data_IF_146989126356
#
_entry.id   IF_146989126356
#
_cell.length_a   1.000
_cell.length_b   1.000
_cell.length_c   1.000
_cell.angle_alpha   90.00
_cell.angle_beta   90.00
_cell.angle_gamma   90.00
#
_symmetry.space_group_name_H-M   'P 1'
#
loop_
_entity.id
_entity.type
_entity.pdbx_description
1 polymer ?
#
# COMPACT_ATOMS: atom_id res chain seq x y z
N UNK A 1 7.62 -5.70 57.64
CA UNK A 1 7.54 -7.10 57.15
C UNK A 1 5.87 -7.22 56.55
N UNK A 2 5.20 -6.31 55.60
CA UNK A 2 4.02 -6.11 55.45
C UNK A 2 3.94 -7.20 54.23
N UNK A 3 2.95 -8.00 54.62
CA UNK A 3 2.53 -8.67 53.39
C UNK A 3 2.23 -8.20 52.42
N UNK A 4 2.17 -8.05 51.23
CA UNK A 4 1.56 -7.57 50.18
C UNK A 4 1.01 -8.62 49.36
N UNK A 5 -0.78 -8.57 49.82
CA UNK A 5 -1.47 -9.40 48.82
C UNK A 5 -1.22 -9.72 47.60
N UNK A 6 -0.97 -10.90 47.01
CA UNK A 6 -0.87 -11.35 45.43
C UNK A 6 -2.07 -10.48 44.91
N UNK A 7 -2.01 -9.29 44.26
CA UNK A 7 -3.14 -8.53 43.66
C UNK A 7 -2.75 -8.31 42.11
N UNK A 8 -2.88 -9.58 41.40
CA UNK A 8 -2.35 -9.80 40.60
C UNK A 8 -2.83 -8.83 39.32
N UNK A 9 -2.59 -8.13 38.36
CA UNK A 9 -3.46 -7.52 37.48
C UNK A 9 -3.26 -8.44 35.80
N UNK A 10 -4.58 -8.54 35.56
CA UNK A 10 -4.69 -9.30 34.75
C UNK A 10 -4.99 -8.87 32.79
N UNK A 11 -4.28 -8.91 31.93
CA UNK A 11 -3.82 -8.43 30.67
C UNK A 11 -4.69 -9.45 29.89
N UNK A 12 -5.97 -8.98 28.76
CA UNK A 12 -6.41 -9.55 27.65
C UNK A 12 -6.02 -9.60 26.56
N UNK A 13 -5.72 -10.20 26.10
CA UNK A 13 -4.87 -10.24 24.92
C UNK A 13 -5.68 -10.57 23.61
N UNK A 14 -5.54 -10.28 22.67
CA UNK A 14 -6.25 -10.39 21.35
C UNK A 14 -6.56 -11.43 20.80
N UNK A 15 -5.60 -12.51 21.37
CA UNK A 15 -6.43 -14.01 20.93
C UNK A 15 -6.98 -14.88 21.93
N UNK A 16 -7.53 -13.70 22.73
CA UNK A 16 -8.51 -14.66 24.24
C UNK A 16 -7.76 -15.30 25.14
N UNK A 17 -6.73 -14.62 25.32
CA UNK A 17 -5.48 -15.69 26.41
C UNK A 17 -5.58 -14.58 27.74
N UNK A 18 -5.60 -14.61 28.42
CA UNK A 18 -5.20 -14.12 30.05
C UNK A 18 -4.13 -14.11 30.76
N UNK A 19 -3.16 -12.78 30.44
CA UNK A 19 -1.64 -13.32 31.39
C UNK A 19 -2.06 -12.22 32.43
N UNK A 20 -0.82 -12.79 33.51
CA UNK A 20 -0.89 -12.10 34.37
C UNK A 20 0.19 -10.95 33.96
N UNK A 21 0.25 -9.31 34.55
CA UNK A 21 1.12 -8.49 34.19
C UNK A 21 2.28 -8.66 34.76
N UNK A 22 3.14 -8.10 33.97
CA UNK A 22 4.58 -8.98 33.96
C UNK A 22 5.30 -6.92 33.92
N UNK A 23 5.98 -6.94 35.00
CA UNK A 23 6.39 -5.44 35.24
C UNK A 23 7.85 -5.67 34.10
N UNK A 24 8.88 -6.56 34.10
CA UNK A 24 10.21 -7.28 33.61
C UNK A 24 9.54 -7.31 32.01
N UNK A 25 8.68 -7.48 31.45
CA UNK A 25 8.25 -7.66 30.28
C UNK A 25 7.99 -6.36 29.31
N UNK A 26 7.51 -5.60 30.39
CA UNK A 26 6.88 -4.25 29.90
C UNK A 26 8.23 -3.40 29.33
N UNK A 27 9.28 -3.62 30.88
CA UNK A 27 10.84 -2.82 30.92
C UNK A 27 11.37 -3.32 29.49
N UNK A 28 11.34 -4.51 29.52
CA UNK A 28 12.44 -5.10 27.73
C UNK A 28 11.76 -4.50 26.83
N UNK A 29 10.17 -4.88 26.99
CA UNK A 29 9.83 -3.84 25.49
C UNK A 29 10.33 -2.60 25.09
N UNK A 30 9.98 -2.10 26.31
CA UNK A 30 10.33 -0.11 26.33
C UNK A 30 12.12 -0.43 26.38
N UNK A 31 12.80 -0.89 26.97
CA UNK A 31 14.79 -1.19 26.69
C UNK A 31 14.73 -1.34 24.83
N UNK A 32 14.16 -2.29 23.93
CA UNK A 32 14.23 -2.76 22.76
C UNK A 32 13.65 -1.53 21.65
N UNK A 33 12.48 -0.96 21.96
CA UNK A 33 11.97 0.47 21.54
C UNK A 33 13.02 1.26 21.56
N UNK A 34 13.93 2.29 22.65
CA UNK A 34 14.69 2.78 23.38
C UNK A 34 15.58 2.51 22.17
N UNK A 35 16.30 1.47 22.06
CA UNK A 35 17.63 1.00 21.35
C UNK A 35 17.45 1.12 19.51
N UNK A 36 16.25 0.59 19.18
CA UNK A 36 14.99 0.62 17.80
C UNK A 36 15.34 2.47 17.68
N UNK A 37 15.06 3.34 18.51
CA UNK A 37 15.06 4.71 18.10
C UNK A 37 16.30 5.40 18.44
N UNK A 38 17.57 5.16 18.44
CA UNK A 38 18.57 5.24 18.89
C UNK A 38 18.90 5.93 20.28
N UNK A 39 18.53 5.63 20.97
CA UNK A 39 18.13 5.89 22.44
C UNK A 39 19.19 5.46 23.57
N UNK A 40 20.24 5.68 24.03
CA UNK A 40 21.19 5.55 25.04
C UNK A 40 20.79 5.78 27.01
N UNK A 41 19.42 6.07 26.76
CA UNK A 41 18.95 6.54 28.28
C UNK A 41 18.42 5.03 28.75
N UNK A 42 18.89 4.15 29.19
CA UNK A 42 18.12 3.01 29.71
C UNK A 42 17.67 2.88 31.07
N UNK A 43 17.66 4.32 31.72
CA UNK A 43 16.82 4.21 32.95
C UNK A 43 15.55 4.76 32.94
N UNK A 44 15.19 5.17 31.80
CA UNK A 44 13.66 5.55 31.37
C UNK A 44 13.03 4.40 30.95
N UNK A 45 12.89 3.35 30.55
CA UNK A 45 12.58 1.86 30.53
C UNK A 45 12.23 1.63 32.22
N UNK A 46 12.79 1.57 33.19
CA UNK A 46 12.62 1.50 34.77
C UNK A 46 11.92 1.99 35.00
N UNK A 47 11.86 3.45 34.73
CA UNK A 47 11.03 4.23 35.44
C UNK A 47 9.89 4.71 35.18
N UNK A 48 9.35 4.75 33.86
CA UNK A 48 8.18 4.07 33.21
C UNK A 48 7.59 3.10 33.27
N UNK A 49 8.43 2.06 33.26
CA UNK A 49 7.69 0.61 34.17
C UNK A 49 6.94 0.84 35.26
N UNK A 50 7.76 1.19 36.61
CA UNK A 50 7.16 1.79 37.56
C UNK A 50 5.85 2.46 37.35
N UNK A 51 5.84 3.20 37.38
CA UNK A 51 5.31 4.62 36.72
C UNK A 51 3.96 3.84 36.41
N UNK A 52 3.74 2.71 34.85
CA UNK A 52 2.83 2.36 34.81
C UNK A 52 2.03 1.37 35.74
N UNK A 53 2.62 0.35 36.13
CA UNK A 53 2.38 -0.38 37.08
C UNK A 53 1.84 0.21 38.22
N UNK A 54 2.75 1.32 38.80
CA UNK A 54 1.30 2.29 39.70
C UNK A 54 0.27 2.45 39.28
N UNK A 55 -0.42 3.29 37.91
CA UNK A 55 -0.74 3.85 37.69
C UNK A 55 -2.30 2.60 37.25
N UNK A 56 -1.14 1.27 36.90
CA UNK A 56 -2.47 0.03 36.83
C UNK A 56 -2.68 -0.35 38.40
N UNK A 57 -2.09 -0.28 39.31
CA UNK A 57 -2.82 -1.01 40.49
C UNK A 57 -3.59 0.04 41.38
N UNK A 58 -3.41 1.45 41.33
CA UNK A 58 -4.52 2.29 41.31
C UNK A 58 -5.64 2.88 40.56
N UNK A 59 -6.00 1.63 39.55
CA UNK A 59 -7.47 1.33 38.52
C UNK A 59 -8.19 0.37 39.70
N UNK A 60 -9.55 0.85 40.16
CA UNK A 60 -10.29 -0.46 40.63
C UNK A 60 -10.72 -1.89 39.88
N UNK A 61 -10.40 -1.59 38.27
CA UNK A 61 -10.42 -2.52 38.02
C UNK A 61 -9.24 -3.27 37.65
N UNK A 62 -8.68 -4.44 37.70
CA UNK A 62 -7.33 -5.53 37.96
C UNK A 62 -8.30 -6.11 36.47
N UNK A 63 -8.64 -6.07 35.42
CA UNK A 63 -8.49 -6.63 34.04
C UNK A 63 -8.58 -5.46 33.19
N UNK A 64 -7.49 -5.26 32.21
CA UNK A 64 -7.23 -4.51 31.40
C UNK A 64 -6.90 -5.06 30.25
N UNK A 65 -7.03 -4.33 28.75
CA UNK A 65 -7.23 -5.03 27.41
C UNK A 65 -5.63 -5.04 27.24
N UNK A 66 -4.77 -5.32 26.37
CA UNK A 66 -3.59 -5.21 26.18
C UNK A 66 -3.55 -4.08 24.94
N UNK A 67 -4.79 -3.49 24.48
CA UNK A 67 -5.11 -2.30 23.54
C UNK A 67 -4.11 -1.18 24.20
N UNK A 68 -5.25 -1.51 25.59
CA UNK A 68 -5.32 -0.08 26.83
C UNK A 68 -3.59 0.12 27.00
N UNK A 69 -3.22 -0.79 27.31
CA UNK A 69 -1.93 -1.37 28.52
C UNK A 69 -0.91 -0.59 27.31
N UNK A 70 -0.83 -0.90 26.09
CA UNK A 70 0.05 -0.36 24.72
C UNK A 70 0.16 0.91 24.37
N UNK A 71 -1.36 1.48 25.02
CA UNK A 71 -1.87 2.70 24.89
C UNK A 71 -1.55 3.74 25.84
N UNK A 72 -1.43 3.23 27.07
CA UNK A 72 -0.63 4.08 28.42
C UNK A 72 0.86 3.96 27.95
N UNK A 73 1.35 3.12 27.80
CA UNK A 73 3.00 2.96 26.89
C UNK A 73 3.30 4.27 26.75
N UNK A 74 2.35 4.08 25.00
CA UNK A 74 2.57 5.37 24.09
C UNK A 74 2.75 6.82 24.93
N UNK A 75 1.04 6.61 25.67
CA UNK A 75 1.15 8.15 26.33
C UNK A 75 2.33 8.76 27.23
N UNK A 76 2.75 7.50 28.30
CA UNK A 76 4.03 7.85 29.09
C UNK A 76 5.26 7.92 28.24
N UNK A 77 5.24 7.56 27.14
CA UNK A 77 6.21 7.70 26.40
C UNK A 77 6.09 9.48 25.81
N UNK A 78 5.51 9.60 25.30
CA UNK A 78 5.25 11.16 24.65
C UNK A 78 5.35 12.26 25.68
N UNK A 79 4.51 11.84 26.91
CA UNK A 79 4.16 12.65 28.08
C UNK A 79 5.94 12.97 28.60
N UNK A 80 6.65 11.64 28.65
CA UNK A 80 7.91 12.08 29.25
C UNK A 80 9.12 12.41 28.47
N UNK A 81 8.34 13.27 26.75
CA UNK A 81 9.76 14.02 26.21
C UNK A 81 9.88 12.88 25.13
N UNK A 82 9.43 11.62 24.83
CA UNK A 82 10.47 10.64 24.07
C UNK A 82 9.23 10.22 22.44
N UNK A 83 8.73 11.38 22.29
CA UNK A 83 7.96 10.91 20.89
C UNK A 83 7.87 9.58 19.69
N UNK A 84 9.45 9.98 19.63
CA UNK A 84 9.89 9.29 18.56
C UNK A 84 10.37 7.34 19.19
N UNK A 85 10.22 7.48 20.55
CA UNK A 85 10.75 6.32 21.03
C UNK A 85 9.20 5.55 20.94
N UNK A 86 8.10 6.53 21.11
CA UNK A 86 6.82 5.90 21.22
C UNK A 86 6.33 5.36 19.62
N UNK A 87 6.58 6.15 19.05
CA UNK A 87 6.68 5.57 17.26
C UNK A 87 6.90 4.24 16.86
N UNK A 88 7.87 4.27 17.32
CA UNK A 88 8.91 2.67 17.56
C UNK A 88 8.23 1.87 18.16
N UNK A 89 8.10 2.02 19.28
CA UNK A 89 7.45 1.19 20.08
C UNK A 89 5.35 0.37 19.17
N UNK A 90 4.87 1.75 18.96
CA UNK A 90 3.89 1.58 18.08
C UNK A 90 3.94 0.53 16.98
N UNK A 91 5.50 0.70 16.35
CA UNK A 91 5.55 -0.10 15.15
C UNK A 91 6.00 -1.27 15.71
N UNK A 92 6.51 -1.63 16.94
CA UNK A 92 6.28 -2.88 17.54
C UNK A 92 5.75 -3.76 17.91
N UNK A 93 4.76 -3.11 18.16
CA UNK A 93 3.46 -3.73 18.97
C UNK A 93 2.55 -4.25 17.88
N UNK A 94 2.63 -3.84 17.02
CA UNK A 94 1.46 -4.45 15.72
C UNK A 94 2.18 -5.84 15.03
N UNK A 95 3.18 -6.42 15.95
CA UNK A 95 4.01 -7.50 15.50
C UNK A 95 3.59 -8.92 16.59
N UNK A 96 2.77 -8.50 17.59
CA UNK A 96 2.54 -9.46 18.62
C UNK A 96 2.24 -10.70 17.16
N UNK A 97 2.72 -11.88 16.30
CA UNK A 97 2.60 -13.06 15.97
C UNK A 97 1.49 -13.82 16.94
N UNK A 98 0.35 -13.46 16.68
CA UNK A 98 -1.22 -14.91 16.90
C UNK A 98 -0.74 -16.20 16.32
N UNK A 99 -0.25 -16.95 17.23
CA UNK A 99 -0.12 -18.37 17.02
C UNK A 99 -0.63 -19.35 15.85
N UNK A 100 -0.47 -19.39 15.28
CA UNK A 100 -0.98 -20.40 14.30
C UNK A 100 -1.81 -21.41 14.89
N UNK A 101 -3.30 -21.74 14.67
CA UNK A 101 -4.27 -22.30 15.40
C UNK A 101 -4.54 -23.70 14.29
N UNK A 102 -4.91 -24.79 14.78
CA UNK A 102 -5.26 -25.71 13.73
C UNK A 102 -6.46 -26.03 13.09
N UNK A 103 -6.24 -26.29 11.80
CA UNK A 103 -7.58 -25.69 10.93
C UNK A 103 -8.60 -27.01 11.01
N UNK A 104 -9.57 -26.97 11.90
CA UNK A 104 -10.78 -27.46 12.17
C UNK A 104 -11.80 -26.81 12.78
N UNK A 105 -13.02 -27.56 12.84
CA UNK A 105 -14.20 -26.95 12.88
C UNK A 105 -14.54 -26.41 14.21
N UNK A 106 -13.80 -26.64 15.23
CA UNK A 106 -14.02 -26.25 16.65
C UNK A 106 -13.40 -24.64 16.46
N UNK A 107 -12.40 -24.56 16.04
CA UNK A 107 -11.06 -23.47 16.31
C UNK A 107 -11.48 -22.80 15.43
N UNK A 108 -12.21 -22.79 13.99
CA UNK A 108 -12.42 -22.24 13.08
C UNK A 108 -13.62 -21.34 13.71
N UNK A 109 -14.75 -21.74 14.34
CA UNK A 109 -15.71 -21.66 14.87
C UNK A 109 -15.35 -20.62 16.16
N UNK A 110 -14.55 -20.84 16.82
CA UNK A 110 -14.08 -20.06 17.71
C UNK A 110 -13.72 -18.41 17.50
N UNK A 111 -13.02 -18.71 16.24
CA UNK A 111 -12.23 -17.55 15.51
C UNK A 111 -13.07 -16.59 14.97
N UNK A 112 -13.85 -17.06 14.53
CA UNK A 112 -15.11 -16.28 14.00
C UNK A 112 -16.45 -15.92 14.37
N UNK A 113 -17.01 -16.38 15.44
CA UNK A 113 -17.78 -16.90 16.09
C UNK A 113 -17.93 -15.07 16.67
N UNK A 114 -16.96 -14.49 17.06
CA UNK A 114 -16.67 -13.17 17.71
C UNK A 114 -16.68 -12.17 17.11
N UNK A 115 -16.63 -11.87 15.54
CA UNK A 115 -15.65 -11.04 14.97
C UNK A 115 -17.22 -11.15 13.41
N UNK A 116 -17.77 -12.62 13.58
CA UNK A 116 -19.12 -12.15 12.52
C UNK A 116 -20.53 -11.87 13.09
N UNK A 117 -20.79 -12.10 13.91
CA UNK A 117 -22.33 -11.31 14.62
C UNK A 117 -23.30 -12.24 13.83
N UNK A 118 -23.31 -13.19 13.29
CA UNK A 118 -24.08 -13.92 12.79
C UNK A 118 -24.99 -15.01 13.51
N UNK A 119 -26.15 -15.74 12.94
CA UNK A 119 -26.75 -17.36 13.60
C UNK A 119 -25.97 -18.23 13.37
N UNK A 120 -26.25 -18.71 14.93
CA UNK A 120 -25.36 -19.79 14.85
C UNK A 120 -25.09 -20.97 13.46
N UNK A 121 -26.40 -21.03 12.97
CA UNK A 121 -26.63 -21.91 11.55
C UNK A 121 -25.95 -21.48 10.57
N UNK A 122 -26.22 -20.17 10.38
CA UNK A 122 -24.95 -19.59 9.58
C UNK A 122 -23.92 -19.82 9.59
N UNK A 123 -23.27 -19.34 10.75
CA UNK A 123 -21.79 -19.43 11.14
C UNK A 123 -21.58 -20.81 11.27
N UNK A 124 -22.09 -21.90 11.23
CA UNK A 124 -21.34 -23.25 10.85
C UNK A 124 -21.53 -23.69 9.29
N UNK A 125 -22.33 -23.14 8.76
CA UNK A 125 -22.44 -23.12 7.34
C UNK A 125 -20.79 -22.50 6.75
N UNK A 126 -20.36 -21.42 7.22
CA UNK A 126 -19.03 -20.21 6.72
C UNK A 126 -17.78 -21.07 7.43
N UNK A 127 -18.00 -21.54 8.73
CA UNK A 127 -16.72 -22.25 9.16
C UNK A 127 -16.20 -23.59 8.63
N UNK A 128 -17.75 -24.44 7.56
CA UNK A 128 -17.00 -25.85 7.29
C UNK A 128 -16.27 -25.25 5.74
N UNK A 129 -17.04 -24.25 5.18
CA UNK A 129 -16.55 -23.15 3.74
C UNK A 129 -14.96 -22.71 4.43
N UNK A 130 -14.37 -22.16 5.58
CA UNK A 130 -13.68 -21.95 6.12
C UNK A 130 -12.27 -22.85 5.58
N UNK A 131 -12.83 -23.82 6.58
CA UNK A 131 -12.48 -25.45 7.03
C UNK A 131 -11.90 -25.82 5.61
N UNK A 132 -12.88 -26.19 4.69
CA UNK A 132 -12.42 -26.88 3.50
C UNK A 132 -11.52 -26.22 2.54
N UNK A 133 -11.80 -24.84 2.72
CA UNK A 133 -10.80 -23.89 2.27
C UNK A 133 -9.23 -23.66 2.30
N UNK A 134 -9.42 -23.93 3.73
CA UNK A 134 -7.94 -24.04 3.62
C UNK A 134 -7.05 -25.29 4.12
N UNK A 135 -7.65 -26.37 4.18
CA UNK A 135 -7.70 -28.32 4.12
C UNK A 135 -7.10 -28.02 2.96
N UNK A 136 -8.42 -27.54 1.71
CA UNK A 136 -7.66 -27.44 0.22
C UNK A 136 -6.13 -26.92 -0.50
N UNK A 137 -6.21 -26.55 -0.04
CA UNK A 137 -5.02 -25.34 -0.20
C UNK A 137 -3.52 -26.02 0.69
N UNK A 138 -3.99 -27.02 2.09
CA UNK A 138 -2.76 -27.63 2.34
C UNK A 138 -2.25 -27.13 3.32
N UNK A 139 -3.35 -26.16 4.20
CA UNK A 139 -2.86 -25.10 5.63
C UNK A 139 -3.63 -26.42 6.69
N UNK A 140 -2.70 -26.92 7.55
CA UNK A 140 -3.17 -27.76 9.09
C UNK A 140 -3.05 -26.58 9.81
N UNK A 141 -2.27 -25.46 9.72
CA UNK A 141 -2.46 -24.95 11.03
C UNK A 141 -2.60 -23.03 10.15
N UNK A 142 -3.41 -22.53 11.01
CA UNK A 142 -3.62 -21.08 10.43
C UNK A 142 -3.60 -19.98 11.10
N UNK A 143 -3.25 -18.76 11.24
CA UNK A 143 -3.54 -17.45 11.77
C UNK A 143 -4.94 -17.49 12.14
N UNK A 144 -5.68 -17.07 13.14
CA UNK A 144 -6.87 -16.71 13.44
C UNK A 144 -7.51 -15.78 12.53
N UNK A 145 -6.17 -14.76 12.44
CA UNK A 145 -6.80 -13.84 11.66
C UNK A 145 -7.20 -13.96 9.82
N UNK A 146 -6.39 -15.10 9.62
CA UNK A 146 -6.52 -15.25 8.10
C UNK A 146 -8.40 -16.28 7.97
N UNK A 147 -8.40 -17.18 9.18
CA UNK A 147 -9.80 -18.12 9.10
C UNK A 147 -10.47 -16.55 9.52
N UNK A 148 -10.54 -15.52 10.26
CA UNK A 148 -11.93 -14.26 9.99
C UNK A 148 -12.13 -13.91 8.85
N UNK A 149 -10.58 -13.16 7.89
CA UNK A 149 -10.87 -12.48 6.65
C UNK A 149 -11.28 -13.15 5.66
N UNK A 150 -10.82 -14.92 5.73
CA UNK A 150 -11.92 -16.15 4.82
C UNK A 150 -13.13 -16.05 5.37
N UNK A 151 -13.73 -16.05 6.72
CA UNK A 151 -15.23 -16.09 7.20
C UNK A 151 -15.98 -14.99 6.28
N UNK A 152 -15.14 -13.78 6.61
CA UNK A 152 -15.54 -12.53 5.68
C UNK A 152 -16.27 -12.32 4.66
N UNK A 153 -14.93 -13.24 3.99
CA UNK A 153 -14.94 -12.94 2.48
C UNK A 153 -16.27 -14.01 1.98
N UNK A 154 -16.13 -15.04 2.73
CA UNK A 154 -17.58 -16.16 2.68
C UNK A 154 -18.61 -15.65 2.61
N UNK A 155 -19.28 -14.95 3.86
CA UNK A 155 -20.55 -14.27 3.82
C UNK A 155 -20.78 -12.51 3.21
N UNK A 156 -19.35 -12.18 3.34
CA UNK A 156 -19.82 -10.81 1.69
C UNK A 156 -20.08 -11.62 0.20
N UNK A 157 -19.48 -12.67 0.07
CA UNK A 157 -19.93 -13.50 -1.01
C UNK A 157 -21.29 -13.75 -1.75
N UNK A 158 -22.08 -13.84 0.21
CA UNK A 158 -23.81 -14.42 0.12
C UNK A 158 -24.42 -13.36 -0.13
N UNK A 159 -23.94 -12.07 0.35
CA UNK A 159 -24.41 -10.66 -0.03
C UNK A 159 -24.32 -10.29 -1.03
N UNK A 160 -24.78 -10.96 -2.42
CA UNK A 160 -24.27 -10.34 -3.65
C UNK A 160 -23.92 -8.50 -3.85
N UNK A 161 -22.87 -8.39 -4.07
CA UNK A 161 -22.16 -7.42 -4.85
C UNK A 161 -21.45 -8.62 -5.98
N UNK A 162 -22.02 -7.94 -7.40
CA UNK A 162 -21.53 -8.28 -8.40
C UNK A 162 -20.02 -8.39 -8.39
N UNK A 163 -19.23 -9.53 -7.88
CA UNK A 163 -17.48 -9.43 -7.88
C UNK A 163 -17.39 -9.71 -9.76
N UNK A 164 -16.54 -8.43 -9.73
CA UNK A 164 -16.18 -8.93 -11.60
C UNK A 164 -15.42 -10.25 -11.27
N UNK A 165 -16.22 -11.24 -11.79
CA UNK A 165 -15.20 -12.84 -12.19
C UNK A 165 -14.59 -11.95 -13.09
N UNK A 166 -13.08 -11.85 -13.39
CA UNK A 166 -12.21 -11.91 -14.20
C UNK A 166 -12.07 -13.44 -14.13
N UNK A 167 -12.35 -14.30 -15.07
CA UNK A 167 -12.07 -15.30 -15.70
C UNK A 167 -10.58 -15.57 -15.71
N UNK A 168 -10.38 -16.68 -14.75
CA UNK A 168 -8.49 -16.98 -14.81
C UNK A 168 -8.21 -17.92 -16.27
N UNK A 169 -7.76 -16.71 -16.99
CA UNK A 169 -7.65 -17.42 -18.15
C UNK A 169 -6.01 -18.09 -18.00
N UNK A 170 -6.20 -19.55 -18.09
CA UNK A 170 -4.38 -19.76 -17.43
C UNK A 170 -3.72 -19.87 -19.48
N UNK A 171 -2.29 -18.57 -18.38
CA UNK A 171 -1.60 -18.32 -19.48
C UNK A 171 -0.84 -19.66 -19.69
N UNK A 172 -0.52 -20.03 -21.22
CA UNK A 172 -0.44 -21.60 -21.14
C UNK A 172 1.50 -21.30 -21.13
N UNK A 173 1.77 -22.38 -20.66
CA UNK A 173 3.38 -22.70 -20.24
C UNK A 173 4.22 -22.02 -21.88
N UNK A 174 4.69 -20.78 -21.64
CA UNK A 174 5.22 -19.97 -22.99
C UNK A 174 4.45 -19.15 -23.45
N UNK A 175 3.66 -18.40 -23.28
CA UNK A 175 2.77 -17.45 -23.81
C UNK A 175 3.56 -16.25 -22.99
N UNK A 176 3.94 -14.96 -23.99
CA UNK A 176 4.60 -13.77 -23.17
C UNK A 176 3.56 -13.30 -22.12
N UNK A 177 4.24 -12.69 -21.06
CA UNK A 177 3.91 -12.04 -20.11
C UNK A 177 2.98 -10.53 -20.84
N UNK A 178 3.68 -10.24 -21.53
CA UNK A 178 3.25 -9.07 -22.31
C UNK A 178 2.25 -9.02 -23.66
N UNK A 179 1.44 -8.72 -23.05
CA UNK A 179 0.10 -8.64 -24.60
C UNK A 179 0.92 -7.33 -25.29
N UNK A 180 1.58 -6.62 -25.55
CA UNK A 180 1.65 -5.55 -25.93
C UNK A 180 3.73 -5.31 -25.68
N UNK A 181 4.54 -5.24 -26.81
CA UNK A 181 5.53 -5.30 -26.28
C UNK A 181 6.17 -3.80 -26.81
N UNK A 182 7.29 -2.71 -26.40
CA UNK A 182 7.34 -2.04 -26.05
C UNK A 182 8.31 -2.04 -27.95
N UNK A 183 8.42 -2.92 -28.50
CA UNK A 183 8.90 -2.85 -29.66
C UNK A 183 7.80 -2.36 -30.96
N UNK A 184 6.59 -3.19 -30.53
CA UNK A 184 5.91 -3.70 -31.52
C UNK A 184 4.91 -1.79 -31.66
N UNK A 185 5.17 -1.20 -30.85
CA UNK A 185 4.93 0.25 -30.39
C UNK A 185 5.87 1.24 -31.81
N UNK A 186 7.32 0.76 -32.06
CA UNK A 186 7.88 1.19 -33.10
C UNK A 186 7.57 0.76 -34.61
N UNK A 187 6.81 -0.59 -34.94
CA UNK A 187 6.58 -0.94 -35.99
C UNK A 187 5.05 -0.08 -36.25
N UNK A 188 3.46 -0.24 -34.82
CA UNK A 188 2.74 0.76 -35.13
C UNK A 188 2.37 1.80 -35.25
N UNK A 189 3.97 3.12 -34.68
CA UNK A 189 3.89 3.84 -34.85
C UNK A 189 3.73 5.47 -35.73
N UNK A 190 3.20 6.38 -35.97
CA UNK A 190 3.22 7.20 -36.82
C UNK A 190 4.78 7.85 -37.09
N UNK A 191 4.89 8.94 -37.80
CA UNK A 191 6.56 9.70 -38.25
C UNK A 191 6.24 10.55 -36.72
N UNK A 192 5.76 11.12 -36.24
CA UNK A 192 5.56 11.51 -35.15
C UNK A 192 6.29 11.08 -33.51
N UNK A 193 5.44 9.92 -33.37
CA UNK A 193 5.42 8.96 -32.64
C UNK A 193 7.01 8.82 -32.32
N UNK A 194 7.24 8.19 -33.95
CA UNK A 194 8.63 7.69 -33.88
C UNK A 194 9.81 8.33 -33.76
N UNK A 195 9.69 9.79 -33.71
CA UNK A 195 10.68 10.70 -33.33
C UNK A 195 10.53 10.79 -31.77
N UNK A 196 8.95 10.94 -31.36
CA UNK A 196 9.17 11.11 -29.96
C UNK A 196 9.71 10.01 -29.37
N UNK A 197 9.38 8.49 -29.95
CA UNK A 197 10.21 7.48 -28.96
C UNK A 197 12.16 7.46 -29.31
N UNK A 198 12.67 7.53 -30.34
CA UNK A 198 13.79 7.94 -30.94
C UNK A 198 14.53 8.94 -30.57
N UNK A 199 13.70 10.39 -30.47
CA UNK A 199 14.33 11.34 -29.29
C UNK A 199 14.29 11.17 -27.65
N UNK A 200 14.21 9.85 -27.36
CA UNK A 200 13.96 9.40 -25.94
C UNK A 200 13.53 10.42 -25.40
N UNK A 201 11.98 11.50 -25.34
CA UNK A 201 10.87 12.17 -25.18
C UNK A 201 9.78 11.43 -24.28
N UNK A 202 9.54 9.88 -24.88
CA UNK A 202 8.83 9.01 -24.90
C UNK A 202 9.43 7.83 -24.76
N UNK A 203 9.29 6.88 -23.58
CA UNK A 203 9.62 5.85 -23.39
C UNK A 203 7.89 4.86 -22.73
N UNK A 204 7.45 4.08 -23.73
CA UNK A 204 6.84 3.04 -23.32
C UNK A 204 6.78 1.74 -23.10
N UNK A 205 6.55 1.53 -22.01
CA UNK A 205 7.04 -0.08 -21.52
C UNK A 205 6.07 -1.26 -21.43
N UNK A 206 5.23 -0.81 -22.62
CA UNK A 206 4.32 -2.26 -23.38
C UNK A 206 3.14 -2.13 -21.99
N UNK A 207 2.09 -3.04 -22.69
CA UNK A 207 1.43 -3.68 -21.63
C UNK A 207 1.46 -5.10 -21.63
N UNK A 208 1.19 -5.40 -20.03
CA UNK A 208 1.25 -6.97 -19.27
C UNK A 208 -0.28 -7.33 -19.26
N UNK A 209 -0.44 -8.34 -19.74
CA UNK A 209 -1.70 -9.34 -19.57
C UNK A 209 -1.81 -9.77 -17.92
N UNK A 210 -0.89 -9.62 -16.96
CA UNK A 210 -0.96 -9.36 -15.36
C UNK A 210 -1.74 -8.07 -14.85
N UNK A 211 -1.37 -6.94 -15.37
CA UNK A 211 -1.36 -5.89 -15.14
C UNK A 211 -1.62 -4.63 -16.35
N UNK A 212 -2.90 -5.20 -17.41
CA UNK A 212 -3.10 -3.88 -18.28
C UNK A 212 -3.48 -3.10 -18.07
N UNK A 213 -2.30 -1.57 -17.77
CA UNK A 213 -2.30 -0.61 -17.46
C UNK A 213 -1.06 -0.43 -19.00
N UNK A 214 -1.48 1.42 -19.35
CA UNK A 214 -0.08 1.42 -20.41
C UNK A 214 0.64 2.84 -19.48
N UNK A 215 1.73 2.45 -19.43
CA UNK A 215 2.86 2.77 -18.55
C UNK A 215 4.13 4.11 -19.65
N UNK A 216 3.88 5.03 -19.35
CA UNK A 216 4.45 6.11 -20.60
C UNK A 216 5.35 6.85 -19.56
N UNK A 217 6.93 7.19 -19.66
CA UNK A 217 7.44 8.05 -19.29
C UNK A 217 7.59 9.22 -19.96
N UNK A 218 7.51 10.13 -19.36
CA UNK A 218 7.86 11.77 -20.42
C UNK A 218 9.03 12.39 -19.58
N UNK A 219 10.29 12.91 -20.54
CA UNK A 219 11.02 13.59 -20.68
C UNK A 219 11.34 15.10 -21.17
N UNK A 220 10.74 15.80 -20.21
CA UNK A 220 10.76 17.29 -20.63
C UNK A 220 12.39 18.19 -21.47
N UNK A 221 12.83 17.53 -20.80
CA UNK A 221 14.61 17.95 -20.96
C UNK A 221 14.97 17.57 -22.22
N UNK A 222 14.52 16.34 -22.72
CA UNK A 222 14.91 15.52 -24.28
C UNK A 222 13.79 16.41 -24.93
N UNK A 223 12.65 16.65 -24.97
CA UNK A 223 11.54 17.20 -25.74
C UNK A 223 11.99 19.21 -25.91
N UNK A 224 12.74 19.29 -24.75
CA UNK A 224 12.89 20.89 -25.00
C UNK A 224 14.20 21.24 -25.91
N UNK A 225 15.31 19.78 -25.79
CA UNK A 225 16.50 19.75 -26.94
C UNK A 225 15.91 19.70 -28.58
N UNK A 226 15.13 18.78 -28.28
CA UNK A 226 14.52 18.32 -30.02
C UNK A 226 13.74 18.97 -30.39
N UNK A 227 13.25 20.29 -29.64
CA UNK A 227 12.27 21.25 -30.36
C UNK A 227 13.09 22.49 -30.20
N UNK A 228 14.25 22.12 -30.31
CA UNK A 228 15.19 23.80 -29.80
C UNK A 228 14.61 24.91 -28.96
N UNK A 229 14.44 24.73 -28.07
CA UNK A 229 13.44 25.80 -27.01
C UNK A 229 14.91 26.32 -26.39
N UNK A 230 14.78 28.12 -27.14
CA UNK A 230 15.31 28.97 -26.23
C UNK A 230 15.59 29.05 -24.61
N UNK A 231 16.76 28.75 -24.18
CA UNK A 231 16.80 29.05 -22.88
C UNK A 231 17.09 30.48 -22.31
N UNK A 232 15.93 31.07 -21.01
CA UNK A 232 15.44 29.98 -20.34
C UNK A 232 14.04 29.42 -20.68
N UNK A 233 13.35 28.64 -21.13
CA UNK A 233 12.38 28.29 -21.58
C UNK A 233 11.02 28.39 -20.82
N UNK A 234 10.61 29.36 -21.32
CA UNK A 234 8.82 29.94 -20.89
C UNK A 234 7.80 28.95 -21.18
N UNK A 235 7.10 28.91 -20.25
CA UNK A 235 5.97 28.22 -20.16
C UNK A 235 5.21 27.96 -21.33
N UNK A 236 4.96 29.55 -21.98
CA UNK A 236 3.93 29.50 -23.18
C UNK A 236 4.91 29.11 -24.33
N UNK A 237 6.11 29.15 -24.44
CA UNK A 237 6.47 28.18 -25.27
C UNK A 237 6.52 26.80 -25.53
N UNK A 238 6.48 26.38 -23.82
CA UNK A 238 6.37 25.01 -23.54
C UNK A 238 4.99 24.84 -24.56
N UNK A 239 3.92 25.65 -23.73
CA UNK A 239 2.66 25.14 -24.17
C UNK A 239 2.30 25.25 -25.60
N UNK A 240 3.09 26.29 -26.76
CA UNK A 240 2.74 26.13 -28.07
C UNK A 240 3.50 25.08 -28.60
N UNK A 241 4.19 23.78 -28.00
CA UNK A 241 4.68 22.70 -28.77
C UNK A 241 3.83 21.60 -28.17
N UNK A 242 3.39 21.76 -26.99
CA UNK A 242 2.44 20.85 -26.64
C UNK A 242 1.70 19.68 -27.37
N UNK A 243 0.77 20.38 -28.31
CA UNK A 243 0.53 19.74 -29.29
C UNK A 243 0.89 18.49 -29.60
N UNK A 244 2.30 18.55 -30.06
CA UNK A 244 3.55 17.55 -30.31
C UNK A 244 3.35 15.92 -29.32
N UNK A 245 3.18 16.61 -28.66
CA UNK A 245 3.90 15.24 -27.55
C UNK A 245 2.07 15.21 -26.94
N UNK A 246 1.39 16.06 -26.56
CA UNK A 246 -0.26 15.57 -25.76
C UNK A 246 -0.63 14.40 -27.56
N UNK A 247 -0.19 14.61 -28.62
CA UNK A 247 -0.98 13.48 -29.96
C UNK A 247 -0.07 12.50 -29.94
N UNK A 248 0.60 12.62 -29.40
CA UNK A 248 1.76 11.52 -29.50
C UNK A 248 1.41 9.85 -28.33
N UNK A 249 1.11 11.08 -26.97
CA UNK A 249 0.88 10.15 -25.91
C UNK A 249 -0.88 9.19 -26.32
N UNK A 250 -1.93 10.52 -26.61
CA UNK A 250 -3.14 9.94 -27.45
C UNK A 250 -3.11 9.00 -28.16
N UNK A 251 -1.66 8.80 -29.28
CA UNK A 251 -1.87 8.40 -30.65
C UNK A 251 -1.20 6.60 -29.61
N UNK A 252 -0.71 6.67 -29.03
CA UNK A 252 0.17 5.18 -27.96
C UNK A 252 -1.13 4.75 -27.22
N UNK A 253 -2.38 5.52 -26.46
CA UNK A 253 -3.61 5.36 -26.29
C UNK A 253 -4.24 4.71 -27.23
N UNK A 254 -4.49 4.76 -28.28
CA UNK A 254 -5.46 4.65 -29.21
C UNK A 254 -4.91 3.48 -29.99
N UNK A 255 -3.81 3.37 -30.32
CA UNK A 255 -3.37 2.16 -30.98
C UNK A 255 -3.37 0.81 -30.01
N UNK A 256 -2.61 1.15 -28.32
CA UNK A 256 -2.58 -0.08 -27.72
C UNK A 256 -4.12 -0.75 -27.82
N UNK A 257 -5.13 0.56 -27.48
CA UNK A 257 -6.80 0.14 -27.21
C UNK A 257 -7.11 -0.87 -28.64
N UNK A 258 -6.66 -0.50 -29.78
CA UNK A 258 -6.79 -0.90 -31.02
C UNK A 258 -6.50 -2.54 -31.12
N UNK A 259 -5.19 -2.68 -30.72
CA UNK A 259 -4.50 -3.77 -30.77
C UNK A 259 -4.79 -4.73 -29.81
N UNK A 260 -5.78 -4.36 -28.18
CA UNK A 260 -6.04 -5.05 -27.34
C UNK A 260 -7.79 -5.69 -28.12
N UNK A 261 -8.34 -4.57 -28.50
CA UNK A 261 -9.86 -5.10 -29.87
C UNK A 261 -9.33 -6.25 -30.13
N UNK A 262 -8.34 -6.18 -31.33
CA UNK A 262 -7.97 -7.33 -31.99
C UNK A 262 -8.03 -8.71 -31.76
N UNK A 263 -7.08 -8.58 -30.82
CA UNK A 263 -6.21 -9.96 -29.94
C UNK A 263 -7.54 -10.68 -29.46
N UNK A 264 -8.73 -10.10 -29.45
CA UNK A 264 -10.57 -10.71 -28.18
C UNK A 264 -9.85 -11.04 -26.83
N UNK A 265 -8.80 -10.43 -26.27
CA UNK A 265 -8.30 -10.84 -24.91
C UNK A 265 -9.38 -10.20 -24.19
N UNK A 266 -9.90 -10.46 -22.79
CA UNK A 266 -10.68 -9.92 -21.66
C UNK A 266 -9.97 -8.84 -20.94
N UNK A 267 -9.84 -7.95 -21.94
CA UNK A 267 -8.80 -6.90 -21.27
C UNK A 267 -10.06 -5.68 -21.02
N UNK A 268 -10.55 -5.26 -20.12
CA UNK A 268 -11.40 -3.74 -19.80
C UNK A 268 -10.70 -2.85 -20.71
N UNK A 269 -11.66 -1.80 -21.68
CA UNK A 269 -11.14 -1.02 -22.01
C UNK A 269 -11.99 0.49 -21.46
N UNK A 270 -11.22 1.98 -21.74
CA UNK A 270 -9.75 1.74 -21.98
C UNK A 270 -8.90 1.05 -21.17
N UNK A 271 -7.92 1.45 -21.48
CA UNK A 271 -7.06 0.80 -20.46
C UNK A 271 -5.95 2.37 -19.62
N UNK A 272 -6.20 1.68 -18.43
CA UNK A 272 -5.73 2.95 -17.18
C UNK A 272 -4.31 3.52 -17.46
N UNK A 273 -4.20 4.82 -17.97
CA UNK A 273 -2.64 5.15 -18.29
C UNK A 273 -2.29 5.86 -17.05
N UNK A 274 -0.62 5.09 -16.81
CA UNK A 274 0.19 5.79 -15.99
C UNK A 274 0.99 6.51 -16.95
N UNK A 275 1.27 8.06 -16.62
CA UNK A 275 2.26 8.92 -17.12
C UNK A 275 3.12 9.71 -15.59
N UNK A 276 4.43 8.65 -16.03
CA UNK A 276 5.70 9.67 -14.84
C UNK A 276 6.22 10.72 -16.38
N UNK A 277 6.62 11.61 -15.26
CA UNK A 277 7.44 12.82 -16.01
C UNK A 277 8.50 12.56 -15.07
N UNK A 278 9.64 12.54 -16.33
CA UNK A 278 11.40 12.08 -15.03
C UNK A 278 12.05 13.54 -15.16
N UNK A 279 12.52 13.61 -14.23
CA UNK A 279 13.60 14.89 -14.07
C UNK A 279 13.34 16.23 -14.44
N UNK A 280 11.87 16.54 -13.22
CA UNK A 280 11.15 17.15 -13.75
C UNK A 280 11.80 18.73 -12.77
N UNK A 281 12.20 18.12 -11.44
CA UNK A 281 12.95 19.11 -11.01
C UNK A 281 14.10 19.88 -11.53
N UNK A 282 14.84 18.86 -12.42
CA UNK A 282 16.22 19.25 -13.19
C UNK A 282 15.65 20.01 -14.28
N UNK A 283 14.36 19.66 -14.83
CA UNK A 283 14.32 21.11 -15.86
C UNK A 283 13.62 22.27 -15.52
N UNK A 284 13.42 22.27 -14.22
CA UNK A 284 12.19 23.25 -13.68
C UNK A 284 13.68 24.25 -13.67
N UNK A 285 14.68 23.86 -12.87
CA UNK A 285 15.99 24.38 -12.24
C UNK A 285 16.84 24.73 -13.82
N UNK A 286 16.95 23.78 -14.24
CA UNK A 286 17.78 24.30 -15.29
C UNK A 286 17.62 24.75 -16.98
N UNK A 287 16.70 24.50 -16.82
CA UNK A 287 16.05 25.34 -18.15
C UNK A 287 14.90 26.13 -18.53
N UNK A 288 13.75 26.30 -16.98
CA UNK A 288 13.22 27.62 -17.13
C UNK A 288 13.85 28.75 -16.26
N UNK A 289 14.85 28.49 -15.67
CA UNK A 289 15.64 29.42 -14.60
C UNK A 289 14.69 29.41 -13.30
N UNK A 290 13.84 28.35 -13.00
CA UNK A 290 12.68 28.38 -11.98
C UNK A 290 13.33 28.20 -10.47
N UNK A 291 12.96 29.91 -9.67
CA UNK A 291 13.71 29.16 -8.32
C UNK A 291 13.08 28.23 -7.33
N UNK A 292 13.89 27.60 -6.39
CA UNK A 292 13.54 26.25 -5.81
C UNK A 292 12.43 26.68 -4.82
N UNK A 293 12.06 28.07 -4.47
CA UNK A 293 10.70 28.19 -3.99
C UNK A 293 9.59 28.19 -4.49
N UNK A 294 9.74 28.20 -5.47
CA UNK A 294 8.51 28.29 -6.44
C UNK A 294 8.53 26.80 -7.40
N UNK A 295 9.57 25.93 -7.78
CA UNK A 295 9.95 25.31 -8.43
C UNK A 295 8.42 24.08 -8.49
N UNK A 296 8.19 23.44 -7.22
CA UNK A 296 6.82 22.39 -6.86
C UNK A 296 5.66 22.97 -7.35
N UNK A 297 5.63 23.96 -7.35
CA UNK A 297 4.05 25.30 -7.94
C UNK A 297 4.01 24.90 -9.22
N UNK A 298 5.48 25.22 -10.04
CA UNK A 298 5.65 25.23 -11.78
C UNK A 298 5.40 24.06 -12.04
N UNK A 299 6.42 23.02 -11.70
CA UNK A 299 6.12 21.47 -11.99
C UNK A 299 4.37 21.56 -11.65
N UNK A 300 3.74 21.39 -10.70
CA UNK A 300 2.46 20.74 -11.03
C UNK A 300 1.46 21.73 -11.64
N UNK A 301 1.37 23.13 -12.18
CA UNK A 301 0.94 24.28 -12.90
C UNK A 301 1.06 23.31 -14.64
N UNK A 302 2.39 22.67 -14.74
CA UNK A 302 2.93 22.55 -16.09
C UNK A 302 2.25 21.10 -16.40
N UNK A 303 2.44 19.85 -14.62
CA UNK A 303 2.04 18.46 -14.86
C UNK A 303 0.10 18.56 -15.37
N UNK A 304 -0.80 19.62 -14.87
CA UNK A 304 -1.80 20.25 -14.60
C UNK A 304 -2.61 20.30 -16.50
N UNK A 305 -1.80 21.53 -16.85
CA UNK A 305 -1.89 21.71 -17.86
C UNK A 305 -1.63 20.68 -19.44
N UNK A 306 -0.67 19.78 -19.03
CA UNK A 306 -0.86 18.76 -20.14
C UNK A 306 -1.61 17.77 -20.12
N UNK A 307 -2.04 17.27 -18.87
CA UNK A 307 -2.98 16.32 -18.46
C UNK A 307 -4.88 17.27 -18.26
N UNK A 308 -4.52 18.16 -18.94
CA UNK A 308 -5.70 18.72 -19.43
C UNK A 308 -5.85 18.21 -20.92
N UNK A 309 -4.83 18.78 -21.52
CA UNK A 309 -4.87 18.24 -23.27
C UNK A 309 -4.87 17.15 -23.32
N UNK A 310 -5.27 16.48 -22.58
CA UNK A 310 -4.85 14.85 -23.50
C UNK A 310 -6.43 14.23 -23.35
N UNK A 311 -6.83 13.88 -24.29
CA UNK A 311 -8.46 12.89 -24.34
C UNK A 311 -8.23 11.94 -23.36
N UNK A 312 -7.51 11.17 -23.42
CA UNK A 312 -7.52 9.90 -22.43
C UNK A 312 -6.68 10.34 -21.09
N UNK A 313 -7.88 10.82 -20.03
CA UNK A 313 -7.26 11.02 -18.47
C UNK A 313 -6.34 9.76 -17.69
N UNK A 314 -5.29 10.39 -17.15
CA UNK A 314 -4.54 9.55 -16.49
C UNK A 314 -4.76 9.01 -15.68
N UNK A 315 -4.97 7.91 -15.16
CA UNK A 315 -5.28 6.79 -13.94
C UNK A 315 -3.94 7.36 -12.59
N UNK A 316 -3.15 7.97 -13.35
CA UNK A 316 -2.01 7.66 -11.82
C UNK A 316 -0.93 9.16 -12.53
N UNK A 317 -0.46 9.59 -11.96
CA UNK A 317 0.84 10.62 -12.94
C UNK A 317 1.87 10.34 -11.56
N UNK A 318 3.13 10.61 -11.80
CA UNK A 318 4.43 10.66 -11.11
C UNK A 318 5.26 11.37 -11.36
N UNK A 319 5.76 12.10 -10.35
CA UNK A 319 6.95 12.69 -11.12
C UNK A 319 8.00 12.57 -10.55
N UNK A 320 9.27 12.16 -11.23
CA UNK A 320 10.62 11.75 -10.71
C UNK A 320 11.54 13.14 -10.45
#
# INVERSE_FOLDING_TARGET
MIQLSNTSIMIFRADGSTVPFDVEEIQTRIIRACIAAGETESWIAGDLSLSIEFALLSTKNRTIKESDLENMIIRALEESGYPHVAADFKRSAVTTAVSDAPVNGKTVLAAISPALSLPDEKLRVIAEKVVQALLGIGFETCSPRLMVELARHYRDRETSMPVLRLAPVPLKPGDDVMLLKPSDFHTLASVNLKDLIGGEILRIHGVSRLFAALKIDISLLRFADVMNLSQPVSELALQATWGRLVMGVDEVCERAEQYCRQEKEPVTLPLPLCITFRDMEAFAVSRMDCPKAVTEKCINGLVSDFTAGLKQKPFKINID
#
